data_IF_881603912896
#
_entry.id   IF_881603912896
#
_cell.length_a   1.000
_cell.length_b   1.000
_cell.length_c   1.000
_cell.angle_alpha   90.00
_cell.angle_beta   90.00
_cell.angle_gamma   90.00
#
_symmetry.space_group_name_H-M   'P 1'
#
loop_
_entity.id
_entity.type
_entity.pdbx_description
1 polymer ?
#
# COMPACT_ATOMS: atom_id res chain seq x y z
N UNK A 1 -30.29 -19.00 -20.05
CA UNK A 1 -29.23 -19.00 -18.57
C UNK A 1 -29.02 -17.87 -17.86
N UNK A 2 -29.55 -18.22 -16.91
CA UNK A 2 -29.25 -16.73 -15.59
C UNK A 2 -27.88 -16.64 -15.83
N UNK A 3 -27.86 -14.80 -15.97
CA UNK A 3 -26.35 -14.20 -15.96
C UNK A 3 -25.71 -14.49 -14.66
N UNK A 4 -24.15 -14.70 -14.84
CA UNK A 4 -23.66 -15.15 -13.33
C UNK A 4 -23.74 -13.75 -12.71
N UNK A 5 -24.67 -13.80 -11.40
CA UNK A 5 -24.71 -13.09 -10.50
C UNK A 5 -23.54 -12.63 -9.33
N UNK A 6 -22.61 -11.39 -9.70
CA UNK A 6 -21.28 -10.96 -9.09
C UNK A 6 -21.82 -11.14 -7.66
N UNK A 7 -21.33 -11.67 -6.96
CA UNK A 7 -21.59 -12.34 -5.99
C UNK A 7 -19.99 -11.13 -4.62
N UNK A 8 -19.32 -10.97 -4.99
CA UNK A 8 -18.51 -9.56 -4.54
C UNK A 8 -18.10 -8.70 -5.37
N UNK A 9 -17.66 -7.57 -4.63
CA UNK A 9 -16.78 -6.99 -5.55
C UNK A 9 -15.62 -6.27 -4.34
N UNK A 10 -14.65 -5.89 -5.09
CA UNK A 10 -12.96 -5.71 -4.22
C UNK A 10 -12.57 -4.73 -4.96
N UNK A 11 -12.30 -3.16 -4.11
CA UNK A 11 -11.88 -2.52 -4.67
C UNK A 11 -10.68 -2.49 -3.78
N UNK A 12 -9.81 -1.51 -4.77
CA UNK A 12 -8.14 -1.56 -4.21
C UNK A 12 -7.52 -0.88 -3.95
N UNK A 13 -7.94 0.55 -3.46
CA UNK A 13 -7.57 1.36 -2.33
C UNK A 13 -8.58 2.83 -3.24
N UNK A 14 -7.86 3.75 -3.87
CA UNK A 14 -8.00 4.71 -4.49
C UNK A 14 -8.99 4.97 -5.62
N UNK A 15 -10.35 6.08 -5.13
CA UNK A 15 -11.41 6.25 -6.15
C UNK A 15 -11.26 8.13 -6.35
N UNK A 16 -11.25 8.11 -7.65
CA UNK A 16 -11.23 9.47 -8.39
C UNK A 16 -12.49 10.46 -7.86
N UNK A 17 -13.02 10.08 -6.69
CA UNK A 17 -14.16 11.14 -5.87
C UNK A 17 -13.73 12.18 -4.76
N UNK A 18 -14.10 13.34 -4.64
CA UNK A 18 -13.87 14.50 -3.79
C UNK A 18 -13.61 14.03 -2.41
N UNK A 19 -14.05 13.56 -2.01
CA UNK A 19 -13.65 13.19 -0.30
C UNK A 19 -14.13 11.31 0.10
N UNK A 20 -13.79 11.12 0.79
CA UNK A 20 -13.87 10.10 1.37
C UNK A 20 -15.57 9.55 2.30
N UNK A 21 -16.20 10.42 2.18
CA UNK A 21 -18.08 10.69 2.35
C UNK A 21 -18.73 10.47 1.60
N UNK A 22 -18.33 11.48 0.33
CA UNK A 22 -18.86 10.66 -1.15
C UNK A 22 -18.76 9.43 -1.49
N UNK A 23 -17.26 9.09 -1.50
CA UNK A 23 -16.80 7.49 -1.81
C UNK A 23 -17.88 6.70 -0.84
N UNK A 24 -17.95 6.65 0.04
CA UNK A 24 -18.75 5.78 1.27
C UNK A 24 -20.00 5.92 0.56
N UNK A 25 -20.91 6.98 0.17
CA UNK A 25 -22.24 6.88 -0.36
C UNK A 25 -22.50 6.20 -1.47
N UNK A 26 -21.48 6.57 -2.06
CA UNK A 26 -21.28 6.54 -3.71
C UNK A 26 -21.27 4.97 -3.72
N UNK A 27 -20.74 3.82 -3.19
CA UNK A 27 -20.33 2.67 -2.93
C UNK A 27 -21.09 1.59 -2.84
N UNK A 28 -21.95 2.16 -1.45
CA UNK A 28 -23.48 1.55 -0.70
C UNK A 28 -24.49 2.02 -1.83
N UNK A 29 -24.68 2.73 -2.21
CA UNK A 29 -25.86 3.21 -3.34
C UNK A 29 -25.38 1.92 -4.57
N UNK A 30 -24.56 2.20 -4.92
CA UNK A 30 -23.93 1.48 -6.80
C UNK A 30 -23.87 -0.15 -6.15
N UNK A 31 -23.61 -0.77 -4.85
CA UNK A 31 -22.68 -2.31 -4.41
C UNK A 31 -23.76 -2.13 -2.96
N UNK A 32 -24.72 -1.99 -2.96
CA UNK A 32 -25.25 -2.28 -1.39
C UNK A 32 -25.12 -4.01 -1.14
N UNK A 33 -25.10 -4.39 -1.57
CA UNK A 33 -24.80 -6.15 -1.27
C UNK A 33 -23.51 -6.47 -2.03
N UNK A 34 -22.79 -6.07 -2.67
CA UNK A 34 -21.53 -6.80 -3.37
C UNK A 34 -20.52 -6.53 -2.20
N UNK A 35 -20.54 -5.13 -1.23
CA UNK A 35 -18.78 -5.02 -0.78
C UNK A 35 -18.66 -5.74 0.82
N UNK A 36 -17.98 -6.52 1.03
CA UNK A 36 -17.06 -7.15 2.34
C UNK A 36 -16.46 -5.99 2.96
N UNK A 37 -15.67 -5.04 2.01
CA UNK A 37 -14.84 -3.74 2.33
C UNK A 37 -14.88 -2.70 1.45
N UNK A 38 -14.59 -1.71 2.33
CA UNK A 38 -14.58 -0.39 1.77
C UNK A 38 -13.50 0.53 1.84
N UNK A 39 -12.25 0.94 0.69
CA UNK A 39 -11.65 1.94 1.57
C UNK A 39 -12.21 3.57 1.14
N UNK A 40 -10.82 3.71 1.87
CA UNK A 40 -11.69 5.33 1.82
C UNK A 40 -11.48 6.04 0.65
N UNK A 41 -10.82 5.14 -0.23
CA UNK A 41 -10.42 5.95 -1.84
C UNK A 41 -8.90 7.01 -1.83
N UNK A 42 -8.85 7.40 -0.87
CA UNK A 42 -7.15 7.89 -0.35
C UNK A 42 -7.36 9.35 -1.39
N UNK A 43 -8.73 9.99 -0.73
CA UNK A 43 -8.95 11.74 -1.41
C UNK A 43 -7.77 12.70 -1.22
N UNK A 44 -7.41 13.27 -1.87
CA UNK A 44 -6.73 15.10 -1.43
C UNK A 44 -5.19 14.36 -1.49
N UNK A 45 -4.47 15.10 -0.52
CA UNK A 45 -3.18 15.27 -0.46
C UNK A 45 -2.55 13.55 -0.52
N UNK A 46 -3.07 12.28 -0.71
CA UNK A 46 -2.35 11.61 -0.55
C UNK A 46 -2.64 10.82 -1.92
N UNK A 47 -2.77 11.91 -2.94
CA UNK A 47 -2.26 11.46 -4.39
C UNK A 47 -0.97 10.52 -5.09
N UNK A 48 -1.19 9.96 -6.09
CA UNK A 48 -0.21 9.32 -6.89
C UNK A 48 0.61 8.02 -5.95
N UNK A 49 -0.31 7.48 -5.44
CA UNK A 49 0.57 6.28 -4.36
C UNK A 49 0.93 6.80 -3.56
N UNK A 50 2.27 6.49 -3.57
CA UNK A 50 3.17 6.64 -2.55
C UNK A 50 4.07 8.25 -2.63
N UNK A 51 3.95 9.07 -3.53
CA UNK A 51 4.67 9.88 -4.02
C UNK A 51 4.24 11.25 -2.68
N UNK A 52 3.35 11.38 -1.85
CA UNK A 52 2.90 11.89 -1.26
C UNK A 52 3.95 11.79 0.73
N UNK A 53 4.35 10.69 0.40
CA UNK A 53 5.32 9.83 1.16
C UNK A 53 6.74 10.40 1.15
N UNK A 54 7.19 11.02 0.33
CA UNK A 54 8.45 12.18 -0.01
C UNK A 54 8.64 12.94 1.35
N UNK A 55 7.39 13.62 1.74
CA UNK A 55 7.40 14.27 2.56
C UNK A 55 8.05 13.55 4.43
N UNK A 56 7.75 12.59 4.38
CA UNK A 56 8.70 11.85 5.47
C UNK A 56 10.01 11.86 5.48
N UNK A 57 10.45 12.23 4.57
CA UNK A 57 11.67 12.26 4.23
C UNK A 57 12.79 14.04 4.36
N UNK A 58 11.68 15.16 4.34
CA UNK A 58 12.32 16.15 4.38
C UNK A 58 13.47 16.83 5.09
N UNK A 59 13.30 16.23 6.36
CA UNK A 59 14.54 16.66 7.04
C UNK A 59 15.66 16.30 6.31
N UNK A 60 16.07 15.86 5.53
CA UNK A 60 17.09 15.18 4.95
C UNK A 60 17.04 15.07 3.23
N UNK A 61 16.75 15.81 2.63
CA UNK A 61 16.46 16.11 1.72
C UNK A 61 17.31 15.70 0.37
N UNK A 62 18.84 15.34 1.14
CA UNK A 62 19.68 14.32 0.36
C UNK A 62 19.43 12.75 0.04
N UNK A 63 18.43 13.08 0.82
CA UNK A 63 17.68 11.28 0.59
C UNK A 63 17.48 11.23 -0.79
N UNK A 64 16.32 12.19 -1.34
CA UNK A 64 15.41 12.04 -1.53
C UNK A 64 15.88 12.30 -3.24
N UNK A 65 15.20 11.15 -4.01
CA UNK A 65 15.65 11.00 -5.17
C UNK A 65 14.75 12.40 -5.83
N UNK A 66 15.39 12.68 -7.04
CA UNK A 66 15.28 13.98 -8.20
C UNK A 66 13.81 12.81 -8.74
N UNK A 67 13.03 13.82 -8.97
CA UNK A 67 11.18 13.20 -10.05
C UNK A 67 11.72 13.44 -11.56
N UNK A 68 12.95 14.08 -11.78
CA UNK A 68 13.04 14.40 -13.34
C UNK A 68 14.47 13.64 -13.93
N UNK A 69 15.44 13.87 -12.91
CA UNK A 69 16.72 13.31 -13.33
C UNK A 69 17.34 12.95 -11.78
N UNK A 70 18.18 11.36 -12.26
CA UNK A 70 19.31 11.28 -10.57
C UNK A 70 20.45 12.03 -11.36
N UNK A 71 20.55 13.07 -10.13
CA UNK A 71 21.39 14.22 -10.68
C UNK A 71 22.98 13.87 -9.86
N UNK A 72 22.94 12.57 -9.01
CA UNK A 72 24.37 12.00 -8.67
C UNK A 72 25.07 10.38 -9.03
N UNK A 73 25.80 10.02 -9.98
CA UNK A 73 26.32 8.82 -10.22
C UNK A 73 26.93 8.46 -9.01
N UNK A 74 27.31 9.13 -8.11
CA UNK A 74 28.13 8.69 -6.68
C UNK A 74 27.69 10.24 -5.80
N UNK A 75 26.78 9.53 -5.00
CA UNK A 75 26.27 10.37 -3.87
C UNK A 75 27.38 10.00 -2.77
N UNK A 76 28.36 9.55 -2.55
CA UNK A 76 29.10 9.27 -1.58
C UNK A 76 28.01 7.98 -0.44
N UNK A 77 28.54 7.97 0.68
CA UNK A 77 27.75 7.29 2.34
C UNK A 77 26.65 7.73 2.59
N UNK A 78 26.10 7.62 3.21
CA UNK A 78 25.16 8.88 4.21
C UNK A 78 25.75 9.30 5.04
N UNK A 79 25.71 10.79 4.93
CA UNK A 79 27.02 11.22 6.14
C UNK A 79 26.35 11.32 7.31
N UNK A 80 25.50 10.75 7.70
CA UNK A 80 24.97 10.59 9.08
C UNK A 80 24.64 8.73 9.45
N UNK A 81 24.68 8.49 10.40
CA UNK A 81 24.32 6.77 10.74
C UNK A 81 23.11 6.82 10.79
N UNK A 82 22.56 5.57 10.22
CA UNK A 82 20.74 5.45 9.68
C UNK A 82 19.95 5.49 10.98
N UNK A 83 20.72 5.23 12.17
CA UNK A 83 20.18 5.08 13.14
C UNK A 83 19.61 6.23 14.01
N UNK A 84 20.68 7.32 13.66
CA UNK A 84 20.21 8.85 13.65
C UNK A 84 19.38 9.70 12.90
N UNK A 85 18.78 8.56 12.08
CA UNK A 85 17.61 9.53 10.83
C UNK A 85 16.49 9.53 11.61
N UNK A 86 15.72 10.81 11.96
CA UNK A 86 14.42 11.40 12.06
C UNK A 86 14.03 11.44 11.08
N UNK A 87 12.70 10.39 10.72
CA UNK A 87 11.52 10.43 10.01
C UNK A 87 10.40 11.34 10.48
N UNK A 88 9.82 12.17 9.29
CA UNK A 88 8.76 13.14 10.12
C UNK A 88 7.46 12.03 9.92
N UNK A 89 6.28 12.13 10.51
CA UNK A 89 5.15 11.17 10.30
C UNK A 89 4.77 10.61 9.11
N UNK A 90 4.55 9.18 9.07
CA UNK A 90 3.63 9.05 7.38
C UNK A 90 2.69 9.16 7.23
N UNK A 91 2.40 10.07 8.20
CA UNK A 91 0.36 10.39 8.30
C UNK A 91 -1.11 9.02 8.05
N UNK A 92 0.10 7.80 7.39
CA UNK A 92 -1.26 7.09 7.06
C UNK A 92 -2.19 6.81 8.20
N UNK A 93 -1.60 6.62 9.06
CA UNK A 93 -2.40 6.14 10.19
C UNK A 93 -3.27 7.48 10.81
N UNK A 94 -3.35 8.83 10.79
CA UNK A 94 -3.79 9.88 10.82
C UNK A 94 -5.03 9.83 9.91
N UNK A 95 -4.45 9.47 8.03
CA UNK A 95 -5.79 9.40 7.32
C UNK A 95 -6.67 8.14 7.50
N UNK A 96 -6.21 7.32 7.69
CA UNK A 96 -7.02 6.01 8.28
C UNK A 96 -8.24 6.69 9.13
N UNK A 97 -7.53 6.76 10.45
CA UNK A 97 -8.24 7.55 12.05
C UNK A 97 -9.21 8.31 11.16
N UNK A 98 -8.94 8.99 10.80
CA UNK A 98 -9.76 10.56 10.36
C UNK A 98 -10.99 9.78 9.00
N UNK A 99 -10.93 8.97 8.22
CA UNK A 99 -11.84 7.94 7.22
C UNK A 99 -12.60 7.03 8.10
N UNK A 100 -12.21 6.39 9.39
CA UNK A 100 -12.86 5.45 9.99
C UNK A 100 -13.97 6.06 11.19
N UNK A 101 -13.48 7.36 11.25
CA UNK A 101 -15.06 8.49 11.69
C UNK A 101 -15.79 8.51 11.09
N UNK A 102 -15.48 8.79 10.04
CA UNK A 102 -16.55 9.22 8.94
C UNK A 102 -17.20 7.63 8.72
N UNK A 103 -16.15 6.61 8.32
CA UNK A 103 -17.50 5.09 8.25
C UNK A 103 -18.32 4.89 8.94
N UNK A 104 -17.67 4.76 10.83
CA UNK A 104 -18.78 4.89 11.70
C UNK A 104 -20.28 5.57 11.59
N UNK A 105 -19.27 6.82 11.11
CA UNK A 105 -21.03 7.57 11.29
C UNK A 105 -21.69 7.32 10.16
N UNK A 106 -21.46 6.95 8.97
CA UNK A 106 -22.33 6.59 8.00
C UNK A 106 -22.53 5.06 8.16
N UNK A 107 -21.88 4.32 8.82
CA UNK A 107 -23.33 2.95 9.92
C UNK A 107 -24.19 3.32 10.65
N UNK A 108 -23.68 4.01 11.23
CA UNK A 108 -24.37 4.66 12.36
C UNK A 108 -25.84 5.09 11.86
N UNK A 109 -26.42 5.73 10.57
CA UNK A 109 -27.03 5.86 9.87
C UNK A 109 -27.71 5.13 8.87
N UNK A 110 -27.21 3.81 8.90
CA UNK A 110 -27.41 2.76 8.12
C UNK A 110 -27.48 2.64 6.70
N UNK A 111 -26.06 3.78 5.89
CA UNK A 111 -26.09 4.31 5.04
C UNK A 111 -24.36 2.83 4.72
N UNK A 112 -23.91 2.51 5.71
CA UNK A 112 -22.91 1.39 5.34
C UNK A 112 -23.39 0.28 5.69
N UNK A 113 -24.05 -1.28 5.47
CA UNK A 113 -24.63 -1.90 6.02
C UNK A 113 -23.68 -2.84 7.12
N UNK A 114 -24.13 -3.07 8.23
CA UNK A 114 -23.37 -3.69 9.05
C UNK A 114 -22.50 -4.99 9.03
N UNK A 115 -21.30 -5.52 9.29
CA UNK A 115 -20.57 -6.60 8.86
C UNK A 115 -20.02 -6.01 7.81
N UNK A 116 -20.10 -5.03 6.39
CA UNK A 116 -18.63 -4.67 6.06
C UNK A 116 -17.35 -3.81 7.23
N UNK A 117 -16.55 -4.00 6.44
CA UNK A 117 -15.53 -3.67 7.22
C UNK A 117 -14.44 -2.38 6.42
N UNK A 118 -13.96 -1.53 6.97
CA UNK A 118 -12.88 -0.68 6.57
C UNK A 118 -11.84 -1.24 6.20
N UNK A 119 -12.08 -0.64 5.16
CA UNK A 119 -10.22 -1.15 4.50
C UNK A 119 -9.20 0.10 4.37
N UNK A 120 -8.46 -0.14 4.62
CA UNK A 120 -6.91 0.69 4.84
C UNK A 120 -5.91 -0.21 3.88
N UNK A 121 -6.09 0.62 2.81
CA UNK A 121 -4.66 0.35 1.57
C UNK A 121 -3.53 0.73 2.06
N UNK A 122 -2.18 0.28 2.21
CA UNK A 122 -0.83 0.86 2.51
C UNK A 122 -0.09 -0.19 1.74
N UNK A 123 0.94 0.96 1.27
CA UNK A 123 2.44 0.12 0.43
C UNK A 123 2.97 -0.30 1.19
N UNK A 124 4.14 -1.34 0.42
CA UNK A 124 4.97 -1.92 1.70
C UNK A 124 5.93 -0.86 1.57
N UNK A 125 7.49 -1.04 2.51
CA UNK A 125 8.16 0.04 2.50
C UNK A 125 9.26 0.05 1.31
N UNK A 126 9.45 -1.39 0.81
CA UNK A 126 9.82 -1.17 -0.64
C UNK A 126 9.44 -0.21 -1.72
N UNK A 127 8.04 -0.36 -1.65
CA UNK A 127 7.29 0.76 -2.13
C UNK A 127 7.62 2.35 -2.62
N UNK A 128 7.70 2.85 -1.23
CA UNK A 128 7.93 3.80 -0.99
C UNK A 128 9.69 4.44 -0.71
N UNK A 129 10.36 3.79 -0.61
CA UNK A 129 11.92 3.75 -0.29
C UNK A 129 12.42 3.85 -2.28
N UNK A 130 11.60 2.54 -3.07
CA UNK A 130 12.55 2.38 -4.39
C UNK A 130 11.71 4.04 -4.82
N UNK A 131 10.70 4.59 -4.62
CA UNK A 131 10.16 5.84 -5.23
C UNK A 131 10.69 7.09 -5.05
N UNK A 132 10.91 7.29 -3.79
CA UNK A 132 11.20 8.13 -2.82
C UNK A 132 12.80 8.62 -2.48
N UNK A 133 14.02 7.75 -2.94
CA UNK A 133 14.99 7.51 -1.94
C UNK A 133 15.97 6.99 -3.19
N UNK A 134 17.04 7.91 -3.21
CA UNK A 134 18.30 7.78 -4.03
C UNK A 134 18.63 6.11 -4.11
N UNK A 135 19.08 5.03 -4.99
CA UNK A 135 19.15 3.90 -4.45
C UNK A 135 20.29 3.86 -3.88
N UNK A 136 21.09 4.53 -3.78
CA UNK A 136 22.89 4.14 -3.04
C UNK A 136 22.19 4.31 -1.71
N UNK A 137 21.22 4.77 -1.07
CA UNK A 137 20.51 4.76 0.25
C UNK A 137 19.79 3.89 0.87
N UNK A 138 18.97 3.23 -0.61
CA UNK A 138 17.72 2.32 0.08
C UNK A 138 18.04 1.51 1.24
N UNK A 139 19.43 0.53 1.33
CA UNK A 139 19.41 -0.59 1.93
C UNK A 139 19.59 0.17 3.40
N UNK A 140 20.42 1.28 3.40
CA UNK A 140 20.80 1.65 5.02
C UNK A 140 19.33 2.18 5.22
N UNK A 141 18.67 3.03 4.37
CA UNK A 141 17.22 3.38 5.41
C UNK A 141 16.24 2.38 5.30
N UNK A 142 15.97 1.00 4.86
CA UNK A 142 15.12 0.61 4.72
C UNK A 142 14.33 -0.20 6.20
N UNK A 143 15.87 -0.65 7.75
CA UNK A 143 15.17 -0.92 8.46
C UNK A 143 14.52 0.19 9.33
N UNK A 144 14.55 1.60 8.74
CA UNK A 144 14.44 2.44 9.74
C UNK A 144 13.19 3.30 9.45
N UNK A 145 13.27 3.01 7.49
CA UNK A 145 11.52 3.24 7.51
C UNK A 145 10.21 1.85 7.76
N UNK A 146 10.99 1.01 8.03
CA UNK A 146 10.19 0.08 8.27
C UNK A 146 9.74 -0.31 9.32
N UNK A 147 10.85 0.09 10.56
CA UNK A 147 10.38 0.33 11.76
C UNK A 147 9.57 0.96 12.17
N UNK A 148 9.73 2.78 11.68
CA UNK A 148 8.66 3.64 11.37
C UNK A 148 7.05 2.92 10.90
N UNK A 149 7.34 2.84 10.08
CA UNK A 149 5.71 2.44 9.20
C UNK A 149 5.33 0.91 10.15
N UNK A 150 5.91 0.36 10.60
CA UNK A 150 5.60 -0.56 11.55
C UNK A 150 4.65 -0.34 12.36
N UNK A 151 5.14 1.09 13.17
CA UNK A 151 4.49 1.64 14.29
C UNK A 151 3.44 2.58 13.57
N UNK A 152 3.32 3.15 12.43
CA UNK A 152 2.07 3.27 12.09
C UNK A 152 0.88 2.31 11.80
N UNK A 153 1.36 1.15 11.03
CA UNK A 153 0.64 0.18 11.37
C UNK A 153 -0.14 -0.66 12.53
N UNK A 154 0.62 -0.41 13.79
CA UNK A 154 -0.01 -0.38 14.74
C UNK A 154 -0.58 0.43 15.71
N UNK A 155 -0.45 1.73 15.36
CA UNK A 155 -1.30 2.53 15.89
C UNK A 155 -2.56 2.36 15.42
N UNK A 156 -3.00 2.23 13.86
CA UNK A 156 -3.85 1.73 13.06
C UNK A 156 -4.78 0.93 14.09
N UNK A 157 -3.82 -0.21 14.08
CA UNK A 157 -4.87 -1.37 14.63
C UNK A 157 -5.47 -1.25 16.25
N UNK A 158 -4.83 -0.19 16.89
CA UNK A 158 -4.92 -0.22 18.16
C UNK A 158 -6.03 1.05 18.37
N UNK A 159 -6.26 2.11 17.07
CA UNK A 159 -7.43 3.00 17.05
C UNK A 159 -8.57 2.31 16.21
N UNK A 160 -8.50 1.26 15.57
CA UNK A 160 -9.38 0.45 14.51
C UNK A 160 -9.45 -0.72 14.73
N UNK A 161 -10.87 -0.95 15.34
CA UNK A 161 -11.41 -2.26 16.35
C UNK A 161 -11.10 -3.65 14.83
N UNK A 162 -10.54 -4.30 15.34
CA UNK A 162 -10.21 -5.82 14.56
C UNK A 162 -11.48 -6.12 13.63
N UNK A 163 -12.66 -6.28 14.26
CA UNK A 163 -13.65 -6.41 13.63
C UNK A 163 -14.10 -5.39 12.12
N UNK A 164 -13.96 -4.20 12.70
CA UNK A 164 -13.81 -3.17 11.52
C UNK A 164 -12.80 -3.32 10.86
N UNK A 165 -11.85 -3.35 11.25
CA UNK A 165 -10.53 -3.26 10.00
C UNK A 165 -10.30 -4.54 9.01
N UNK A 166 -9.75 -3.82 7.93
CA UNK A 166 -9.08 -4.95 6.67
C UNK A 166 -7.83 -4.04 6.35
N UNK A 167 -6.60 -4.70 6.49
CA UNK A 167 -5.68 -4.21 5.74
C UNK A 167 -5.39 -4.41 4.63
N UNK A 168 -4.86 -3.74 3.37
CA UNK A 168 -4.45 -4.50 2.44
C UNK A 168 -3.30 -4.06 1.95
N UNK A 169 -2.20 -4.70 1.83
CA UNK A 169 -0.95 -4.31 1.38
C UNK A 169 -0.36 -4.28 -0.18
N UNK A 170 -0.02 -3.32 -0.02
CA UNK A 170 0.03 -3.06 -2.37
C UNK A 170 1.55 -2.85 -2.41
N UNK A 171 1.73 -4.10 -3.40
CA UNK A 171 2.97 -4.54 -3.53
C UNK A 171 3.37 -4.34 -5.19
N UNK A 172 3.29 -2.88 -5.41
CA UNK A 172 3.17 -2.85 -7.05
C UNK A 172 4.50 -2.70 -7.70
N UNK A 173 5.50 -2.48 -6.82
CA UNK A 173 6.90 -2.32 -6.88
C UNK A 173 7.47 -3.75 -7.03
N UNK A 174 7.41 -4.24 -5.74
CA UNK A 174 7.71 -5.84 -5.87
C UNK A 174 7.95 -6.80 -7.30
N UNK A 175 5.93 -6.13 -7.97
CA UNK A 175 5.76 -7.10 -8.80
C UNK A 175 6.41 -6.33 -10.52
N UNK A 176 6.75 -5.25 -10.33
CA UNK A 176 7.86 -4.67 -11.24
C UNK A 176 9.57 -5.06 -10.82
N UNK A 177 9.46 -5.38 -9.89
CA UNK A 177 10.71 -6.22 -10.27
C UNK A 177 10.72 -7.66 -10.25
N UNK A 178 9.81 -8.41 -10.11
CA UNK A 178 9.27 -9.95 -10.70
C UNK A 178 9.36 -10.25 -12.08
N UNK A 179 8.64 -8.95 -12.98
CA UNK A 179 8.25 -8.43 -14.15
C UNK A 179 9.95 -8.38 -14.71
N UNK A 180 10.74 -7.86 -14.09
CA UNK A 180 11.72 -7.84 -14.77
C UNK A 180 11.80 -5.63 -15.46
N UNK A 181 10.50 -5.04 -14.91
CA UNK A 181 10.55 -3.71 -15.45
C UNK A 181 11.20 -2.86 -14.43
N UNK A 182 11.80 -3.23 -13.62
CA UNK A 182 12.75 -2.16 -12.56
C UNK A 182 13.83 -3.16 -12.16
N UNK A 183 14.95 -2.85 -12.14
CA UNK A 183 16.00 -3.47 -10.87
C UNK A 183 15.77 -3.34 -9.67
N UNK A 184 15.59 -4.37 -8.79
CA UNK A 184 15.41 -4.53 -7.06
C UNK A 184 16.62 -3.66 -6.76
N UNK A 185 16.91 -3.30 -5.22
CA UNK A 185 17.91 -3.32 -5.18
C UNK A 185 18.78 -4.22 -4.60
N UNK A 186 19.99 -4.28 -4.58
CA UNK A 186 21.48 -5.14 -4.47
C UNK A 186 20.88 -6.11 -3.14
N UNK A 187 20.15 -5.43 -1.85
CA UNK A 187 19.98 -6.21 -0.59
C UNK A 187 18.42 -7.23 -1.02
N UNK A 188 17.77 -6.50 -1.91
CA UNK A 188 16.50 -7.12 -2.09
C UNK A 188 16.58 -8.21 -2.84
N UNK A 189 16.72 -9.66 -2.83
CA UNK A 189 16.55 -10.43 -3.76
C UNK A 189 15.06 -10.64 -4.60
N UNK A 190 14.19 -10.87 -5.52
CA UNK A 190 13.28 -11.27 -6.32
C UNK A 190 12.57 -11.91 -5.56
N UNK A 191 13.16 -13.40 -5.34
CA UNK A 191 12.71 -14.24 -3.74
C UNK A 191 12.23 -13.61 -2.63
N UNK A 192 12.84 -12.69 -2.28
CA UNK A 192 12.36 -12.47 -0.84
C UNK A 192 11.26 -11.12 -0.73
N UNK A 193 10.98 -10.62 -1.64
CA UNK A 193 10.27 -9.58 -2.10
C UNK A 193 8.17 -10.08 -1.55
N UNK A 194 8.55 -10.74 -1.41
CA UNK A 194 7.29 -11.73 -0.93
C UNK A 194 7.10 -12.63 0.10
N UNK A 195 7.64 -13.31 0.52
CA UNK A 195 7.80 -14.38 1.22
C UNK A 195 8.64 -14.18 2.72
N UNK A 196 9.26 -12.98 2.91
CA UNK A 196 10.26 -12.64 4.53
C UNK A 196 9.28 -12.70 5.66
N UNK A 197 8.66 -12.89 5.99
CA UNK A 197 8.19 -12.72 7.31
C UNK A 197 9.60 -12.31 8.44
N UNK A 198 9.36 -11.58 9.34
CA UNK A 198 10.86 -11.37 10.17
C UNK A 198 10.70 -12.66 10.67
N UNK A 199 12.11 -13.74 10.30
CA UNK A 199 12.65 -14.78 11.34
C UNK A 199 12.84 -14.45 12.62
N UNK A 200 11.91 -15.17 12.87
CA UNK A 200 11.98 -15.69 14.14
C UNK A 200 10.75 -17.32 14.21
N UNK A 201 11.20 -17.54 13.08
CA UNK A 201 10.67 -19.40 13.40
C UNK A 201 11.60 -19.79 12.37
N UNK A 202 11.86 -21.11 12.67
CA UNK A 202 12.61 -21.88 12.18
C UNK A 202 12.35 -22.64 10.34
N UNK A 203 12.98 -22.72 9.71
CA UNK A 203 12.71 -23.57 8.80
C UNK A 203 12.37 -24.52 8.49
N UNK A 204 11.48 -24.45 7.60
CA UNK A 204 10.89 -25.85 6.78
C UNK A 204 10.88 -25.63 5.24
N UNK A 205 10.93 -26.53 4.79
CA UNK A 205 11.98 -26.70 3.12
C UNK A 205 10.51 -26.29 1.94
N UNK A 206 10.99 -25.87 0.80
CA UNK A 206 10.07 -24.92 -0.34
C UNK A 206 10.03 -26.67 -1.29
N UNK A 207 8.57 -26.71 -1.57
CA UNK A 207 8.31 -27.76 -2.55
C UNK A 207 7.34 -26.42 -3.48
N UNK A 208 7.92 -26.62 -4.69
CA UNK A 208 7.36 -25.77 -5.78
C UNK A 208 6.29 -26.82 -6.50
N UNK A 209 5.24 -25.93 -6.26
CA UNK A 209 3.70 -26.00 -7.42
C UNK A 209 3.44 -25.17 -7.83
N UNK A 210 3.35 -25.12 -9.49
CA UNK A 210 2.84 -24.09 -10.53
C UNK A 210 1.29 -23.83 -10.09
N UNK A 211 1.25 -22.54 -9.98
CA UNK A 211 -0.09 -21.67 -9.86
C UNK A 211 -0.47 -21.19 -11.34
N UNK A 212 -1.67 -21.29 -11.59
CA UNK A 212 -2.95 -20.82 -12.85
C UNK A 212 -3.45 -20.07 -12.01
N UNK A 213 -3.50 -18.38 -12.71
CA UNK A 213 -4.33 -17.83 -11.99
C UNK A 213 -5.92 -17.61 -12.95
N UNK A 214 -6.87 -18.00 -11.95
CA UNK A 214 -8.17 -18.06 -12.43
C UNK A 214 -9.01 -17.07 -12.19
N UNK A 215 -8.97 -15.35 -12.71
CA UNK A 215 -9.43 -14.42 -12.09
C UNK A 215 -8.94 -13.19 -13.25
N UNK A 216 -10.35 -12.14 -13.74
CA UNK A 216 -10.23 -11.06 -14.18
C UNK A 216 -10.04 -9.93 -13.21
N UNK A 217 -8.88 -9.52 -13.07
CA UNK A 217 -7.73 -8.17 -12.40
C UNK A 217 -8.55 -6.73 -13.29
N UNK A 218 -8.96 -5.80 -12.57
CA UNK A 218 -9.25 -4.50 -13.09
C UNK A 218 -8.36 -3.07 -12.20
N UNK A 219 -7.53 -2.64 -13.23
CA UNK A 219 -6.56 -1.75 -12.66
C UNK A 219 -7.29 -0.12 -12.99
N UNK A 220 -7.04 0.78 -12.38
CA UNK A 220 -7.70 2.19 -12.29
C UNK A 220 -6.29 2.50 -11.78
N UNK A 221 -6.15 3.40 -13.20
CA UNK A 221 -4.94 4.30 -13.31
C UNK A 221 -5.15 5.68 -12.68
N UNK A 222 -4.31 6.55 -12.23
CA UNK A 222 -4.49 7.51 -11.46
C UNK A 222 -4.32 8.62 -13.06
N UNK A 223 -4.92 9.66 -13.43
CA UNK A 223 -3.93 10.22 -14.49
C UNK A 223 -2.92 10.85 -14.25
N UNK A 224 -1.59 10.14 -14.42
CA UNK A 224 -0.99 11.16 -14.60
C UNK A 224 0.15 9.95 -15.72
N UNK A 225 0.62 10.19 -16.68
CA UNK A 225 1.67 9.80 -17.40
C UNK A 225 2.35 8.23 -17.28
N UNK A 226 1.94 7.47 -16.66
CA UNK A 226 2.39 5.94 -17.26
C UNK A 226 1.55 5.33 -18.38
N UNK A 227 2.48 4.81 -19.50
CA UNK A 227 2.22 4.33 -19.97
C UNK A 227 1.17 2.93 -20.38
N UNK A 228 0.34 2.89 -20.47
CA UNK A 228 -1.00 1.92 -20.46
C UNK A 228 -0.66 0.78 -20.86
N UNK A 229 0.15 0.31 -20.42
CA UNK A 229 0.65 -1.27 -20.85
C UNK A 229 -0.30 -2.37 -20.08
N UNK A 230 -0.86 -3.56 -20.47
CA UNK A 230 -1.48 -4.28 -19.95
C UNK A 230 -0.61 -5.23 -18.41
N UNK A 231 -0.60 -4.46 -17.25
CA UNK A 231 0.13 -5.65 -16.71
C UNK A 231 -0.82 -6.74 -16.21
N UNK A 232 -0.80 -7.77 -16.16
CA UNK A 232 -1.45 -9.18 -16.02
C UNK A 232 -1.74 -9.57 -14.96
N UNK A 233 -0.79 -8.47 -13.76
CA UNK A 233 -0.71 -9.40 -12.30
C UNK A 233 -0.47 -8.77 -11.51
N UNK A 234 -1.60 -8.29 -11.17
CA UNK A 234 -1.53 -8.07 -9.14
C UNK A 234 -2.14 -8.91 -8.47
N UNK A 235 -1.42 -9.73 -7.64
CA UNK A 235 -2.03 -10.49 -6.59
C UNK A 235 -2.13 -10.31 -5.07
N UNK A 236 -3.35 -10.47 -4.55
CA UNK A 236 -3.57 -10.09 -3.18
C UNK A 236 -3.39 -11.03 -2.41
N UNK A 237 -2.66 -10.51 -1.55
CA UNK A 237 -2.84 -11.22 -0.37
C UNK A 237 -3.46 -10.96 0.90
N UNK A 238 -4.46 -11.80 1.23
CA UNK A 238 -4.89 -11.58 2.60
C UNK A 238 -5.01 -12.09 3.23
N UNK A 239 -3.54 -11.37 4.51
CA UNK A 239 -3.38 -11.95 5.48
C UNK A 239 -3.70 -12.13 6.78
N UNK A 240 -4.26 -13.36 6.80
CA UNK A 240 -5.32 -13.31 8.43
C UNK A 240 -3.73 -14.10 9.00
N UNK A 241 -3.51 -13.51 10.18
CA UNK A 241 -3.14 -13.61 11.31
C UNK A 241 -3.85 -15.21 12.35
N UNK A 242 -3.71 -15.78 12.61
CA UNK A 242 -4.30 -16.67 13.89
C UNK A 242 -4.47 -16.03 15.30
#
# INVERSE_FOLDING_TARGET
>A
MASPSIKNVHFVGSICLPDTSTIFRTFNTTLPTQLKRIPDGEPGNRGNFVHWQRSVFYRYPYLVRSLYFSLAKDLGPIPISPEKIQLMPSGYDGAAINSYATFCRLRDDATIPMGVKFQVSLPTPINVLHVSIEPAFQEALEPVYTKAFLKTVRHIQEEIPTEDLAIQWDVAVEFAFLEGIVSPPPHVSTVDCLFHAPSSAGSVGANHLPFRPTGQVLTQCSSGSWPCKTVSSIAFFNWRML
#
